data_IF_887463666259
#
_entry.id   IF_887463666259
#
_cell.length_a   1.000
_cell.length_b   1.000
_cell.length_c   1.000
_cell.angle_alpha   90.00
_cell.angle_beta   90.00
_cell.angle_gamma   90.00
#
_symmetry.space_group_name_H-M   'P 1'
#
loop_
_entity.id
_entity.type
_entity.pdbx_description
1 polymer ?
#
# COMPACT_ATOMS: atom_id res chain seq x y z
N UNK A 1 -19.50 0.98 -5.93
CA UNK A 1 -19.59 1.86 -4.78
C UNK A 1 -19.17 1.84 -3.37
N UNK A 2 -18.66 2.94 -3.21
CA UNK A 2 -17.43 3.15 -2.34
C UNK A 2 -18.41 3.09 -1.34
N UNK A 3 -18.83 2.24 -0.47
CA UNK A 3 -19.94 2.73 0.62
C UNK A 3 -19.96 1.46 1.78
N UNK A 4 -19.06 0.73 1.93
CA UNK A 4 -19.14 -0.39 3.35
C UNK A 4 -18.96 1.22 4.19
N UNK A 5 -20.78 1.35 4.74
CA UNK A 5 -21.15 2.42 5.91
C UNK A 5 -20.29 1.66 7.16
N UNK A 6 -19.06 2.32 7.67
CA UNK A 6 -18.71 1.89 8.79
C UNK A 6 -18.27 0.93 9.42
N UNK A 7 -17.43 0.10 8.34
CA UNK A 7 -16.56 -1.58 8.10
C UNK A 7 -16.00 -0.96 7.01
N UNK A 8 -14.39 -1.92 7.98
CA UNK A 8 -13.51 -2.00 6.67
C UNK A 8 -14.28 -2.90 5.79
N UNK A 9 -13.93 -2.53 4.49
CA UNK A 9 -14.26 -3.11 3.43
C UNK A 9 -13.49 -4.68 3.97
N UNK A 10 -13.82 -5.90 4.00
CA UNK A 10 -12.86 -7.26 4.21
C UNK A 10 -12.32 -7.72 3.48
N UNK A 11 -13.02 -7.50 1.90
CA UNK A 11 -12.64 -8.41 0.36
C UNK A 11 -11.56 -7.54 0.39
N UNK A 12 -11.74 -6.25 0.27
CA UNK A 12 -10.81 -5.26 -0.43
C UNK A 12 -9.62 -5.03 0.52
N UNK A 13 -9.66 -5.28 2.05
CA UNK A 13 -8.61 -5.42 2.99
C UNK A 13 -8.19 -6.07 2.98
N UNK A 14 -8.17 -7.62 2.28
CA UNK A 14 -7.98 -8.76 1.78
C UNK A 14 -7.20 -8.71 0.23
N UNK A 15 -7.94 -8.51 -0.34
CA UNK A 15 -6.91 -8.01 -1.55
C UNK A 15 -5.88 -7.00 -1.59
N UNK A 16 -6.39 -5.94 -1.03
CA UNK A 16 -4.80 -5.27 -0.29
C UNK A 16 -3.68 -6.25 0.29
N UNK A 17 -4.09 -6.96 1.27
CA UNK A 17 -3.05 -7.67 1.90
C UNK A 17 -2.24 -8.85 0.97
N UNK A 18 -2.94 -9.45 -0.02
CA UNK A 18 -2.60 -10.66 -0.60
C UNK A 18 -1.46 -10.00 -1.88
N UNK A 19 -2.49 -8.34 -2.13
CA UNK A 19 -1.57 -8.04 -3.41
C UNK A 19 0.05 -7.34 -2.24
N UNK A 20 -0.24 -6.81 -1.41
CA UNK A 20 1.18 -6.24 -0.73
C UNK A 20 2.36 -7.31 -0.68
N UNK A 21 1.34 -8.60 -0.13
CA UNK A 21 2.26 -9.63 0.25
C UNK A 21 3.25 -10.04 -1.33
N UNK A 22 2.40 -10.41 -2.04
CA UNK A 22 3.28 -10.45 -3.50
C UNK A 22 4.05 -9.58 -3.41
N UNK A 23 4.02 -8.43 -3.50
CA UNK A 23 5.09 -7.74 -3.94
C UNK A 23 6.61 -7.51 -3.58
N UNK A 24 7.71 -6.93 -4.36
CA UNK A 24 9.03 -6.73 -4.17
C UNK A 24 9.42 -6.60 -2.83
N UNK A 25 10.65 -6.99 -1.92
CA UNK A 25 10.99 -7.22 -0.69
C UNK A 25 10.67 -5.20 -0.51
N UNK A 26 11.66 -4.55 -2.25
CA UNK A 26 11.89 -2.84 -1.70
C UNK A 26 10.35 -2.55 -1.28
N UNK A 27 9.59 -2.51 -2.70
CA UNK A 27 8.02 -2.03 -2.22
C UNK A 27 7.63 -2.20 -0.94
N UNK A 28 7.32 -3.28 -0.57
CA UNK A 28 6.96 -3.71 1.19
C UNK A 28 7.34 -2.53 1.79
N UNK A 29 8.91 -2.68 2.01
CA UNK A 29 9.83 -1.71 2.98
C UNK A 29 9.25 -0.56 2.85
N UNK A 30 8.86 0.40 1.48
CA UNK A 30 9.02 1.32 1.31
C UNK A 30 7.32 1.86 2.09
N UNK A 31 6.24 0.83 1.64
CA UNK A 31 5.49 1.00 2.04
C UNK A 31 4.93 0.39 3.71
N UNK A 32 6.14 0.06 3.95
CA UNK A 32 5.76 -0.02 5.54
C UNK A 32 6.58 1.27 6.44
N UNK A 33 7.45 2.01 5.51
CA UNK A 33 8.14 2.88 6.26
C UNK A 33 6.96 3.71 5.89
N UNK A 34 6.08 4.04 5.00
CA UNK A 34 4.92 5.16 5.34
C UNK A 34 3.91 4.89 6.15
N UNK A 35 3.61 3.45 6.64
CA UNK A 35 2.48 3.64 7.56
C UNK A 35 2.99 3.29 8.70
N UNK A 36 4.20 2.98 9.13
CA UNK A 36 5.15 2.95 10.80
C UNK A 36 5.89 3.38 10.86
N UNK A 37 7.03 4.86 9.96
CA UNK A 37 7.89 5.44 9.80
C UNK A 37 6.87 6.81 9.76
N UNK A 38 7.72 8.06 10.36
CA UNK A 38 7.13 9.59 9.92
C UNK A 38 7.63 9.10 7.73
N UNK A 39 6.35 9.79 6.93
CA UNK A 39 6.35 9.95 5.93
C UNK A 39 7.28 10.64 5.40
N UNK A 40 7.90 11.91 6.49
CA UNK A 40 8.74 12.99 6.43
C UNK A 40 10.30 11.95 6.01
N UNK A 41 10.60 10.67 6.11
CA UNK A 41 11.94 9.75 6.24
C UNK A 41 12.07 9.56 4.82
N UNK A 42 10.87 9.29 4.60
CA UNK A 42 10.60 8.26 2.84
C UNK A 42 11.54 9.23 1.65
N UNK A 43 12.51 8.50 1.36
CA UNK A 43 13.82 8.98 0.11
C UNK A 43 12.78 9.10 -1.21
N UNK A 44 13.24 10.03 -2.54
CA UNK A 44 12.52 9.84 -3.46
C UNK A 44 12.33 8.44 -4.56
N UNK A 45 13.33 8.12 -3.89
CA UNK A 45 13.06 6.21 -4.62
C UNK A 45 11.96 5.62 -3.54
N UNK A 46 11.70 5.57 -2.33
CA UNK A 46 10.88 5.30 -1.50
C UNK A 46 9.52 5.60 -2.67
N UNK A 47 9.12 7.10 -2.81
CA UNK A 47 8.17 7.71 -2.97
C UNK A 47 7.79 7.35 -4.27
N UNK A 48 9.02 6.74 -5.29
CA UNK A 48 8.71 6.18 -6.52
C UNK A 48 7.97 5.23 -6.70
N UNK A 49 9.16 4.09 -5.41
CA UNK A 49 8.24 2.43 -5.68
C UNK A 49 6.33 2.49 -5.07
N UNK A 50 6.36 3.31 -4.08
CA UNK A 50 4.98 3.40 -3.79
C UNK A 50 4.39 4.33 -4.56
N UNK A 51 4.54 5.29 -5.86
CA UNK A 51 3.23 5.44 -6.76
C UNK A 51 3.51 4.27 -8.16
N UNK A 52 4.24 3.54 -7.98
CA UNK A 52 4.11 2.35 -8.65
C UNK A 52 3.76 1.10 -8.05
N UNK A 53 3.41 0.74 -6.95
CA UNK A 53 2.49 0.14 -6.16
C UNK A 53 1.23 0.91 -6.28
N UNK A 54 0.99 1.34 -6.06
CA UNK A 54 -0.41 1.67 -6.13
C UNK A 54 -1.32 2.21 -7.35
N UNK A 55 -0.18 3.01 -8.52
CA UNK A 55 -1.01 2.28 -9.64
C UNK A 55 -1.23 1.32 -10.64
N UNK A 56 -0.35 0.21 -9.91
CA UNK A 56 -0.32 -1.46 -10.02
C UNK A 56 -1.49 -2.09 -9.44
N UNK A 57 -1.59 -1.66 -8.06
CA UNK A 57 -2.91 -1.64 -7.63
C UNK A 57 -4.08 -1.41 -8.04
N UNK A 58 -4.72 -2.58 -9.16
CA UNK A 58 -5.95 -2.22 -9.35
C UNK A 58 -7.12 -2.90 -8.58
N UNK A 59 -7.73 -1.86 -8.25
CA UNK A 59 -9.14 -2.38 -7.50
C UNK A 59 -10.76 -1.59 -8.35
#
# INVERSE_FOLDING_TARGET
TLIAHNGVDLDAWLDFKNYYQSRPPKERRAIRKLITENWRKLSGYDWKLIREFRAQYKV
#
